data_IF_864290702418
#
_entry.id   IF_864290702418
#
_cell.length_a   1.000
_cell.length_b   1.000
_cell.length_c   1.000
_cell.angle_alpha   90.00
_cell.angle_beta   90.00
_cell.angle_gamma   90.00
#
_symmetry.space_group_name_H-M   'P 1'
#
loop_
_entity.id
_entity.type
_entity.pdbx_description
1 polymer ?
#
# COMPACT_ATOMS: atom_id res chain seq x y z
N UNK A 1 29.16 -9.71 25.20
CA UNK A 1 28.15 -8.68 25.13
C UNK A 1 28.64 -7.44 23.72
N UNK A 2 29.83 -7.93 23.13
CA UNK A 2 30.27 -7.24 22.14
C UNK A 2 29.96 -7.81 20.52
N UNK A 3 29.30 -9.07 20.50
CA UNK A 3 28.79 -9.22 18.83
C UNK A 3 27.57 -8.47 18.41
N UNK A 4 27.12 -7.98 19.25
CA UNK A 4 25.57 -7.16 18.55
C UNK A 4 25.28 -6.06 18.12
N UNK A 5 26.67 -5.10 18.37
CA UNK A 5 26.94 -4.31 17.83
C UNK A 5 27.44 -3.97 16.26
N UNK A 6 28.50 -5.15 15.63
CA UNK A 6 29.06 -5.37 14.62
C UNK A 6 28.45 -5.79 13.51
N UNK A 7 27.16 -6.36 13.60
CA UNK A 7 26.12 -7.23 12.71
C UNK A 7 25.27 -5.80 12.32
N UNK A 8 25.11 -4.81 13.47
CA UNK A 8 23.97 -3.67 13.03
C UNK A 8 24.74 -2.55 12.37
N UNK A 9 26.22 -2.55 12.58
CA UNK A 9 27.25 -1.37 11.64
C UNK A 9 27.55 -2.29 10.17
N UNK A 10 27.78 -3.73 10.09
CA UNK A 10 27.54 -3.72 8.78
C UNK A 10 26.35 -3.84 7.48
N UNK A 11 24.94 -3.79 8.62
CA UNK A 11 23.56 -3.72 7.57
C UNK A 11 23.45 -1.85 7.21
N UNK A 12 24.30 -1.33 8.13
CA UNK A 12 24.30 0.36 7.75
C UNK A 12 25.50 0.48 6.99
N UNK A 13 26.45 -0.07 6.68
CA UNK A 13 27.46 0.41 6.00
C UNK A 13 27.28 -0.33 4.32
N UNK A 14 26.37 -1.26 4.37
CA UNK A 14 26.03 -1.62 2.83
C UNK A 14 25.23 -0.70 1.94
N UNK A 15 24.47 0.46 2.68
CA UNK A 15 23.53 1.20 1.94
C UNK A 15 24.15 2.24 1.50
N UNK A 16 25.82 2.63 1.72
CA UNK A 16 26.06 4.09 1.05
C UNK A 16 27.21 3.97 0.25
N UNK A 17 26.62 2.85 -0.89
CA UNK A 17 27.51 2.78 -1.97
C UNK A 17 26.59 3.15 -3.17
N UNK A 18 26.15 3.98 -3.65
CA UNK A 18 26.15 3.92 -5.54
C UNK A 18 25.03 5.60 -5.40
N UNK A 19 25.93 6.95 -5.68
CA UNK A 19 25.16 8.12 -6.31
C UNK A 19 25.99 8.39 -7.49
N UNK A 20 25.42 8.14 -8.84
CA UNK A 20 25.61 8.36 -9.96
C UNK A 20 24.99 9.13 -10.43
N UNK A 21 25.28 10.40 -10.18
CA UNK A 21 24.36 11.55 -10.83
C UNK A 21 24.42 11.57 -12.23
N UNK A 22 23.04 11.27 -12.22
CA UNK A 22 22.88 12.01 -14.16
C UNK A 22 21.99 13.17 -14.29
N UNK A 23 22.64 14.12 -14.88
CA UNK A 23 21.85 14.98 -15.17
C UNK A 23 21.19 14.88 -16.14
N UNK A 24 19.38 15.15 -15.99
CA UNK A 24 18.73 15.53 -17.06
C UNK A 24 18.18 17.04 -17.00
N UNK A 25 17.83 17.11 -18.57
CA UNK A 25 18.07 18.59 -18.85
C UNK A 25 16.46 19.18 -18.68
N UNK A 26 16.66 19.87 -17.72
CA UNK A 26 15.36 20.58 -17.16
C UNK A 26 14.47 21.63 -17.78
N UNK A 27 13.85 21.38 -18.51
CA UNK A 27 12.94 22.44 -19.24
C UNK A 27 12.23 23.46 -18.18
N UNK A 28 12.60 24.84 -18.52
CA UNK A 28 12.11 25.52 -17.43
C UNK A 28 10.69 25.70 -17.42
N UNK A 29 9.41 25.19 -16.64
CA UNK A 29 8.53 25.08 -16.81
C UNK A 29 7.50 26.53 -16.37
N UNK A 30 8.48 27.16 -15.40
CA UNK A 30 7.80 28.69 -15.04
C UNK A 30 7.93 29.73 -16.21
N UNK A 31 9.12 29.18 -16.95
CA UNK A 31 9.44 30.14 -18.13
C UNK A 31 8.47 30.28 -19.13
N UNK A 32 8.28 28.68 -19.44
CA UNK A 32 7.12 28.79 -20.49
C UNK A 32 5.27 29.37 -20.21
N UNK A 33 5.10 29.10 -18.87
CA UNK A 33 3.67 29.41 -17.99
C UNK A 33 3.89 30.77 -18.24
N UNK A 34 4.71 31.93 -17.70
CA UNK A 34 5.01 33.06 -17.97
C UNK A 34 4.86 33.42 -19.17
N UNK A 35 5.56 32.84 -20.35
CA UNK A 35 5.26 33.00 -21.82
C UNK A 35 3.97 32.85 -22.25
N UNK A 36 3.04 31.98 -21.87
CA UNK A 36 2.07 31.63 -22.38
C UNK A 36 1.17 32.64 -21.46
N UNK A 37 0.97 32.87 -20.53
CA UNK A 37 0.21 33.96 -20.07
C UNK A 37 0.62 35.93 -20.77
N UNK A 38 1.47 35.57 -21.37
CA UNK A 38 1.64 36.86 -22.22
C UNK A 38 1.00 37.02 -23.68
N UNK A 39 1.40 35.59 -24.04
CA UNK A 39 0.56 35.37 -25.57
C UNK A 39 -0.99 35.35 -25.35
N UNK A 40 -1.63 34.91 -24.22
CA UNK A 40 -2.84 35.15 -24.03
C UNK A 40 -2.85 36.52 -23.69
N UNK A 41 -2.48 37.60 -23.23
CA UNK A 41 -2.89 38.49 -22.66
C UNK A 41 -2.66 39.38 -24.10
N UNK A 42 -1.80 39.04 -25.02
CA UNK A 42 -2.09 39.83 -26.71
C UNK A 42 -3.07 39.28 -27.63
N UNK A 43 -3.82 38.24 -27.12
CA UNK A 43 -5.03 37.95 -28.18
C UNK A 43 -4.15 36.57 -28.58
N UNK A 44 -3.22 35.92 -28.70
CA UNK A 44 -2.75 34.68 -29.21
C UNK A 44 -3.68 33.36 -28.63
N UNK A 45 -4.32 33.30 -28.45
CA UNK A 45 -5.00 31.95 -27.59
C UNK A 45 -4.79 30.62 -28.15
N UNK A 46 -4.65 30.72 -29.08
CA UNK A 46 -3.91 29.50 -29.48
C UNK A 46 -3.05 28.57 -29.54
N UNK A 47 -1.40 29.50 -29.94
CA UNK A 47 -0.06 29.99 -29.49
C UNK A 47 -0.14 29.15 -27.75
N UNK A 48 -0.76 29.99 -27.27
CA UNK A 48 -1.11 29.87 -25.29
C UNK A 48 -1.89 28.21 -25.46
N UNK A 49 -2.49 28.31 -25.67
CA UNK A 49 -3.51 26.49 -25.64
C UNK A 49 -1.64 25.79 -25.69
N UNK A 50 -1.32 25.61 -26.84
CA UNK A 50 -0.18 24.50 -27.15
C UNK A 50 1.07 24.76 -26.16
N UNK A 51 1.29 25.78 -25.80
CA UNK A 51 2.28 26.06 -24.80
C UNK A 51 2.06 25.12 -23.33
N UNK A 52 0.50 24.91 -22.88
CA UNK A 52 -0.11 24.56 -21.88
C UNK A 52 -0.67 23.71 -21.93
N UNK A 53 -0.44 22.96 -23.24
CA UNK A 53 -0.59 21.54 -23.48
C UNK A 53 1.12 20.58 -23.18
N UNK A 54 1.65 21.33 -23.63
CA UNK A 54 3.33 21.32 -23.33
C UNK A 54 3.57 21.13 -22.06
N UNK A 55 3.16 22.08 -21.42
CA UNK A 55 3.59 21.81 -19.87
C UNK A 55 2.79 20.75 -19.30
N UNK A 56 1.34 20.12 -19.71
CA UNK A 56 0.66 19.19 -19.60
C UNK A 56 1.19 18.21 -19.09
N UNK A 57 1.52 17.81 -20.78
CA UNK A 57 2.62 16.55 -20.53
C UNK A 57 3.71 16.62 -19.86
N UNK A 58 4.44 17.52 -19.81
CA UNK A 58 5.54 17.66 -18.33
C UNK A 58 5.21 16.95 -17.31
N UNK A 59 4.25 17.62 -16.91
CA UNK A 59 3.99 17.06 -15.43
C UNK A 59 3.35 15.91 -15.57
N UNK A 60 2.40 15.24 -16.53
CA UNK A 60 2.45 13.81 -16.50
C UNK A 60 3.26 13.05 -17.14
N UNK A 61 4.42 13.18 -16.88
CA UNK A 61 5.58 12.36 -17.70
C UNK A 61 6.17 12.64 -15.68
N UNK A 62 5.95 13.53 -15.10
CA UNK A 62 6.26 13.46 -13.27
C UNK A 62 6.09 12.71 -12.55
N UNK A 63 4.83 12.13 -13.26
CA UNK A 63 3.19 11.68 -12.75
C UNK A 63 2.58 12.65 -11.43
N UNK A 64 2.51 13.82 -12.11
CA UNK A 64 1.77 15.22 -11.51
C UNK A 64 0.95 15.26 -11.84
N UNK A 65 -0.20 14.06 -11.97
CA UNK A 65 -1.37 14.19 -12.93
C UNK A 65 -2.57 14.96 -12.37
N UNK A 66 -2.97 15.36 -10.96
CA UNK A 66 -3.57 16.51 -10.54
C UNK A 66 -2.79 18.02 -11.26
N UNK A 67 -1.68 18.40 -12.04
CA UNK A 67 -1.09 19.52 -12.58
C UNK A 67 -1.25 19.39 -13.64
N UNK A 68 -0.94 18.40 -14.61
CA UNK A 68 -1.32 17.65 -15.89
C UNK A 68 -2.92 18.13 -16.46
N UNK A 69 -3.88 17.44 -15.57
CA UNK A 69 -5.04 17.73 -15.73
C UNK A 69 -5.63 19.37 -15.48
N UNK A 70 -4.93 20.21 -15.11
CA UNK A 70 -5.49 21.59 -14.73
C UNK A 70 -4.70 22.31 -15.70
N UNK A 71 -3.58 22.04 -16.08
CA UNK A 71 -2.90 22.86 -17.21
C UNK A 71 -3.20 21.90 -18.76
N UNK A 72 -3.69 20.84 -18.87
CA UNK A 72 -4.78 20.07 -20.11
C UNK A 72 -5.63 21.33 -20.09
N UNK A 73 -6.95 21.37 -18.73
CA UNK A 73 -8.32 22.05 -18.62
C UNK A 73 -7.54 23.58 -19.59
N UNK A 74 -6.34 24.47 -18.72
CA UNK A 74 -6.33 25.73 -19.13
C UNK A 74 -6.11 25.93 -20.58
N UNK A 75 -5.36 24.83 -21.01
CA UNK A 75 -5.47 24.45 -22.76
C UNK A 75 -6.41 24.35 -23.43
N UNK A 76 -6.88 23.61 -23.00
CA UNK A 76 -8.31 23.70 -23.70
C UNK A 76 -9.75 24.95 -24.08
N UNK A 77 -9.47 25.45 -22.38
CA UNK A 77 -10.31 26.92 -22.10
C UNK A 77 -9.56 27.60 -23.24
N UNK A 78 -8.35 27.80 -23.97
CA UNK A 78 -7.65 28.63 -24.57
C UNK A 78 -8.13 27.93 -25.96
N UNK A 79 -7.68 27.27 -26.27
CA UNK A 79 -8.50 26.56 -27.62
C UNK A 79 -9.82 26.52 -28.13
N UNK A 80 -10.87 26.70 -26.88
CA UNK A 80 -12.08 27.19 -26.93
C UNK A 80 -12.25 29.08 -27.26
N UNK A 81 -11.61 29.71 -26.92
CA UNK A 81 -10.98 31.18 -26.75
C UNK A 81 -10.74 31.28 -28.67
N UNK A 82 -9.89 30.48 -28.81
CA UNK A 82 -9.12 30.66 -30.54
C UNK A 82 -10.42 29.85 -31.34
N UNK A 83 -11.76 29.78 -30.89
CA UNK A 83 -12.07 28.60 -31.54
C UNK A 83 -11.60 27.59 -32.24
N UNK A 84 -11.11 26.79 -31.97
CA UNK A 84 -10.02 25.75 -32.33
C UNK A 84 -10.63 24.35 -31.31
N UNK A 85 -12.00 24.12 -32.00
CA UNK A 85 -12.53 22.99 -31.03
C UNK A 85 -12.15 21.44 -31.19
N UNK A 86 -11.39 21.98 -32.06
CA UNK A 86 -10.35 20.03 -32.13
C UNK A 86 -9.42 20.17 -31.06
N UNK A 87 -8.95 20.90 -31.18
CA UNK A 87 -7.87 20.75 -30.16
C UNK A 87 -8.68 21.10 -28.58
N UNK A 88 -9.56 22.18 -28.72
CA UNK A 88 -10.25 22.03 -26.86
C UNK A 88 -10.80 20.35 -26.71
N UNK A 89 -11.02 19.54 -27.66
CA UNK A 89 -12.10 18.60 -27.74
C UNK A 89 -10.77 17.55 -27.18
N UNK A 90 -9.82 17.84 -27.65
CA UNK A 90 -8.49 16.88 -27.33
C UNK A 90 -7.71 16.96 -26.18
N UNK A 91 -7.67 18.12 -25.38
CA UNK A 91 -7.24 18.40 -24.67
C UNK A 91 -8.28 18.47 -23.05
N UNK A 92 -9.31 18.59 -23.71
CA UNK A 92 -10.49 18.14 -22.20
C UNK A 92 -10.50 16.37 -22.05
N UNK A 93 -10.45 15.62 -23.16
CA UNK A 93 -10.12 14.30 -23.26
C UNK A 93 -8.95 13.75 -22.75
N UNK A 94 -7.47 14.64 -22.77
CA UNK A 94 -6.58 14.84 -21.88
C UNK A 94 -6.28 14.81 -20.49
N UNK A 95 -7.66 15.84 -20.22
CA UNK A 95 -7.51 15.93 -18.60
C UNK A 95 -8.48 15.15 -17.83
N UNK A 96 -9.30 14.51 -19.10
CA UNK A 96 -10.09 13.29 -18.45
C UNK A 96 -9.61 12.13 -18.01
N UNK A 97 -8.29 11.39 -19.22
CA UNK A 97 -7.56 10.84 -18.71
C UNK A 97 -6.45 10.90 -17.63
N UNK A 98 -6.29 12.30 -17.28
CA UNK A 98 -5.43 12.30 -15.95
C UNK A 98 -6.42 11.69 -14.90
N UNK A 99 -7.32 12.29 -15.13
CA UNK A 99 -8.53 12.39 -13.98
C UNK A 99 -8.73 10.57 -13.58
N UNK A 100 -9.34 10.16 -14.67
CA UNK A 100 -9.49 8.75 -14.80
C UNK A 100 -7.85 7.59 -14.09
N UNK A 101 -6.41 8.27 -14.76
CA UNK A 101 -5.53 7.80 -13.53
C UNK A 101 -5.47 8.20 -12.08
N UNK A 102 -6.20 9.36 -12.09
CA UNK A 102 -6.18 9.47 -10.44
C UNK A 102 -7.41 8.68 -9.68
N UNK A 103 -8.04 8.35 -10.50
CA UNK A 103 -9.05 7.19 -10.46
C UNK A 103 -10.78 7.80 -9.71
N UNK A 104 -10.48 8.93 -10.22
CA UNK A 104 -11.52 9.57 -9.94
C UNK A 104 -12.68 9.49 -11.17
N UNK A 105 -13.70 9.17 -11.43
CA UNK A 105 -14.40 8.30 -12.89
C UNK A 105 -15.13 9.36 -12.97
N UNK A 106 -15.83 10.34 -12.13
CA UNK A 106 -16.53 11.77 -12.18
C UNK A 106 -16.25 12.75 -12.25
N UNK A 107 -15.37 13.07 -12.47
CA UNK A 107 -14.38 14.36 -13.04
C UNK A 107 -13.72 13.30 -14.37
N UNK A 108 -13.63 12.62 -14.66
CA UNK A 108 -13.20 12.15 -15.79
C UNK A 108 -14.31 11.88 -17.07
N UNK A 109 -15.40 11.11 -16.12
CA UNK A 109 -16.92 11.32 -17.18
C UNK A 109 -17.54 12.93 -17.60
N UNK A 110 -17.22 14.13 -16.46
CA UNK A 110 -17.32 15.40 -17.04
C UNK A 110 -16.29 15.57 -17.71
N UNK A 111 -14.99 15.40 -17.55
CA UNK A 111 -14.20 15.82 -19.07
C UNK A 111 -14.32 15.51 -20.64
N UNK A 112 -14.64 13.92 -20.01
CA UNK A 112 -14.27 13.11 -21.50
C UNK A 112 -16.27 13.77 -22.19
N UNK A 113 -17.33 14.04 -21.38
CA UNK A 113 -18.30 14.76 -22.30
C UNK A 113 -18.12 15.86 -22.41
N UNK A 114 -17.71 17.20 -21.55
CA UNK A 114 -17.44 18.64 -22.64
C UNK A 114 -16.06 18.25 -23.50
N UNK A 115 -15.64 17.64 -23.37
CA UNK A 115 -14.43 17.03 -24.72
C UNK A 115 -15.26 16.33 -26.35
N UNK A 116 -16.24 15.98 -25.76
CA UNK A 116 -17.24 15.30 -27.06
C UNK A 116 -18.01 16.85 -27.49
N UNK A 117 -18.53 17.49 -26.60
CA UNK A 117 -19.57 18.27 -26.54
C UNK A 117 -18.58 19.81 -27.70
N UNK A 118 -17.15 19.46 -27.56
CA UNK A 118 -16.25 20.25 -28.11
C UNK A 118 -16.09 20.01 -29.57
N UNK A 119 -16.44 18.45 -30.02
CA UNK A 119 -16.36 17.73 -31.01
C UNK A 119 -17.63 17.70 -32.13
N UNK A 120 -18.96 18.01 -31.57
CA UNK A 120 -20.01 18.06 -31.72
C UNK A 120 -20.34 19.37 -32.66
N UNK A 121 -19.50 20.82 -31.80
CA UNK A 121 -19.79 22.08 -32.57
C UNK A 121 -19.05 21.94 -33.94
N UNK A 122 -17.94 20.93 -34.32
CA UNK A 122 -17.85 20.81 -35.68
C UNK A 122 -18.57 20.18 -36.05
N UNK A 123 -18.93 18.64 -35.93
CA UNK A 123 -19.32 17.51 -36.13
C UNK A 123 -20.91 17.11 -35.33
N UNK A 124 -21.94 17.83 -35.64
CA UNK A 124 -23.41 17.38 -34.94
C UNK A 124 -23.36 16.15 -34.78
N UNK A 125 -23.24 14.90 -35.55
CA UNK A 125 -23.70 13.70 -35.21
C UNK A 125 -22.42 13.00 -34.67
N UNK A 126 -21.15 13.62 -33.88
CA UNK A 126 -19.93 12.89 -33.25
C UNK A 126 -20.69 12.08 -32.30
N UNK A 127 -20.30 10.80 -32.51
CA UNK A 127 -20.61 9.38 -31.82
C UNK A 127 -19.75 9.68 -30.58
N UNK A 128 -20.30 9.48 -29.19
CA UNK A 128 -19.75 9.60 -28.02
C UNK A 128 -19.67 8.06 -27.42
N UNK A 129 -19.85 6.73 -27.84
CA UNK A 129 -19.72 5.84 -27.53
C UNK A 129 -18.43 5.09 -26.37
N UNK A 130 -17.57 6.35 -27.08
CA UNK A 130 -16.24 5.93 -26.65
C UNK A 130 -15.91 6.27 -25.12
N UNK A 131 -16.87 6.92 -24.44
CA UNK A 131 -17.05 7.82 -22.93
C UNK A 131 -17.16 6.46 -21.91
N UNK A 132 -18.04 5.63 -23.23
CA UNK A 132 -18.67 4.36 -21.70
C UNK A 132 -17.53 3.67 -21.72
N UNK A 133 -16.98 3.22 -22.70
CA UNK A 133 -16.03 2.31 -22.87
C UNK A 133 -14.86 2.71 -21.76
N UNK A 134 -14.19 4.27 -21.95
CA UNK A 134 -13.31 4.65 -21.50
C UNK A 134 -13.37 4.16 -19.66
N UNK A 135 -14.81 4.63 -19.49
CA UNK A 135 -15.64 5.04 -18.41
C UNK A 135 -15.48 3.22 -17.61
N UNK A 136 -15.80 2.67 -18.58
CA UNK A 136 -16.37 1.36 -17.66
C UNK A 136 -14.29 0.92 -17.23
N UNK A 137 -13.62 1.44 -17.97
CA UNK A 137 -12.23 0.93 -17.82
C UNK A 137 -11.62 1.37 -16.32
N UNK A 138 -12.15 2.79 -16.63
CA UNK A 138 -11.77 3.63 -15.92
C UNK A 138 -12.21 2.76 -13.88
N UNK A 139 -13.38 2.74 -13.64
CA UNK A 139 -13.82 1.92 -13.38
C UNK A 139 -13.14 0.77 -12.29
N UNK A 140 -12.98 0.00 -13.51
CA UNK A 140 -12.23 -1.11 -12.76
C UNK A 140 -11.21 -1.19 -12.68
N UNK A 141 -10.16 -0.19 -12.50
CA UNK A 141 -8.56 0.02 -12.48
C UNK A 141 -8.93 0.78 -11.19
N UNK A 142 -10.16 1.36 -10.57
CA UNK A 142 -10.68 1.93 -9.82
C UNK A 142 -10.94 1.08 -8.31
N UNK A 143 -11.47 0.21 -8.55
CA UNK A 143 -12.17 -1.15 -8.25
C UNK A 143 -10.69 -2.05 -7.85
N UNK A 144 -10.31 -2.36 -8.91
CA UNK A 144 -8.66 -3.02 -8.29
C UNK A 144 -7.81 -2.38 -7.85
N UNK A 145 -7.49 -0.93 -7.91
CA UNK A 145 -6.92 -0.09 -6.99
C UNK A 145 -7.37 -0.26 -5.08
N UNK A 146 -8.53 0.18 -5.66
CA UNK A 146 -8.95 0.00 -4.02
C UNK A 146 -9.60 -1.59 -3.21
N UNK A 147 -9.20 -2.53 -3.90
CA UNK A 147 -8.82 -3.97 -3.56
C UNK A 147 -7.74 -4.21 -3.16
N UNK A 148 -6.42 -3.84 -4.05
CA UNK A 148 -5.01 -3.23 -3.59
C UNK A 148 -4.57 -2.86 -2.45
N UNK A 149 -5.46 -1.52 -2.30
CA UNK A 149 -5.66 -0.35 -0.66
C UNK A 149 -6.26 -1.64 0.55
N UNK A 150 -7.08 -1.93 0.33
CA UNK A 150 -8.04 -3.08 1.29
C UNK A 150 -7.64 -4.29 1.61
N UNK A 151 -6.41 -4.67 0.51
CA UNK A 151 -5.37 -6.13 0.66
C UNK A 151 -4.26 -5.58 1.55
N UNK A 152 -3.92 -4.37 1.55
CA UNK A 152 -2.35 -4.13 2.04
C UNK A 152 -2.54 -3.67 3.42
N UNK A 153 -3.97 -2.76 3.61
CA UNK A 153 -4.49 -2.53 4.87
C UNK A 153 -4.65 -3.90 5.73
N UNK A 154 -5.32 -4.74 5.47
CA UNK A 154 -5.62 -6.09 6.24
C UNK A 154 -4.36 -6.76 6.47
N UNK A 155 -3.38 -6.74 5.15
CA UNK A 155 -1.84 -7.55 5.45
C UNK A 155 -1.21 -6.10 6.96
N UNK A 156 -0.97 -4.81 6.50
CA UNK A 156 -0.81 -4.14 7.96
C UNK A 156 -1.14 -4.24 9.37
N UNK A 157 -3.08 -5.10 9.54
CA UNK A 157 -3.55 -5.33 10.95
C UNK A 157 -2.84 -6.46 11.14
N UNK A 158 -2.72 -7.69 9.70
CA UNK A 158 -2.17 -8.77 10.73
C UNK A 158 -0.71 -8.68 10.86
N UNK A 159 0.37 -7.73 10.38
CA UNK A 159 1.54 -8.15 11.15
C UNK A 159 1.31 -7.17 12.38
N UNK A 160 0.80 -5.94 12.14
CA UNK A 160 0.47 -5.17 13.91
C UNK A 160 -0.06 -6.08 14.96
N UNK A 161 -0.86 -6.96 13.99
CA UNK A 161 -1.45 -7.93 15.20
C UNK A 161 -0.26 -8.68 15.82
N UNK A 162 0.76 -9.54 15.46
CA UNK A 162 1.97 -10.41 15.98
C UNK A 162 2.48 -9.21 16.75
N UNK A 163 2.97 -8.49 17.19
CA UNK A 163 3.45 -7.85 18.35
C UNK A 163 2.30 -7.48 19.10
N UNK A 164 0.87 -6.80 19.02
CA UNK A 164 0.11 -6.88 20.14
C UNK A 164 -0.21 -8.06 20.69
N UNK A 165 0.15 -9.48 20.20
CA UNK A 165 -0.44 -10.09 20.85
C UNK A 165 0.48 -10.54 22.02
N UNK A 166 2.17 -10.49 21.60
CA UNK A 166 3.45 -10.43 22.14
C UNK A 166 3.39 -9.95 23.39
N UNK A 167 2.77 -8.46 23.35
CA UNK A 167 2.75 -7.27 23.98
C UNK A 167 1.97 -7.49 25.22
N UNK A 168 0.50 -7.98 24.51
CA UNK A 168 -0.61 -8.54 25.67
C UNK A 168 -0.56 -9.22 26.82
N UNK A 169 -0.06 -10.46 25.93
CA UNK A 169 0.12 -11.81 27.20
C UNK A 169 1.50 -11.81 27.67
N UNK A 170 2.67 -10.85 27.39
CA UNK A 170 3.75 -10.78 28.68
C UNK A 170 3.68 -9.85 29.21
N UNK A 171 2.50 -9.11 29.90
CA UNK A 171 2.50 -8.31 31.19
C UNK A 171 2.87 -7.20 31.22
N UNK A 172 2.96 -6.64 30.13
CA UNK A 172 3.91 -5.76 29.78
C UNK A 172 3.52 -4.52 30.27
N UNK A 173 3.93 -3.32 31.37
CA UNK A 173 3.88 -1.96 31.72
C UNK A 173 3.89 -1.27 30.45
N UNK A 174 2.39 0.01 30.90
CA UNK A 174 1.86 0.76 29.74
C UNK A 174 2.92 1.38 28.72
N UNK A 175 4.27 1.88 29.73
CA UNK A 175 5.08 2.07 29.02
C UNK A 175 5.81 1.33 27.66
N UNK A 176 6.28 0.36 27.94
CA UNK A 176 6.86 -0.60 27.37
C UNK A 176 5.78 -0.51 25.85
N UNK A 177 4.83 -1.01 26.26
CA UNK A 177 3.63 -0.68 25.04
C UNK A 177 4.03 0.15 23.88
N UNK A 178 4.03 1.91 25.02
CA UNK A 178 4.17 2.94 24.40
C UNK A 178 5.79 2.78 23.14
N UNK A 179 6.64 2.63 24.15
CA UNK A 179 7.67 2.31 23.41
C UNK A 179 7.77 1.43 22.25
N UNK A 180 6.95 0.68 22.10
CA UNK A 180 7.20 -0.65 21.21
C UNK A 180 6.38 -0.21 19.89
N UNK A 181 4.99 0.81 20.42
CA UNK A 181 4.45 1.01 19.61
C UNK A 181 4.66 2.44 18.26
N UNK A 182 5.67 3.14 19.52
CA UNK A 182 7.00 4.03 18.72
C UNK A 182 7.74 3.71 17.94
N UNK A 183 8.38 2.70 17.85
CA UNK A 183 9.39 1.62 17.01
C UNK A 183 8.45 1.65 15.81
N UNK A 184 7.42 1.16 15.85
CA UNK A 184 6.77 0.62 14.89
C UNK A 184 6.09 1.76 13.87
N UNK A 185 5.82 2.93 14.49
CA UNK A 185 5.64 4.11 14.12
C UNK A 185 6.80 4.86 13.44
N UNK A 186 7.95 4.93 13.94
CA UNK A 186 8.63 5.75 13.67
C UNK A 186 9.46 5.07 12.55
N UNK A 187 9.91 3.78 12.48
CA UNK A 187 10.23 2.62 11.18
C UNK A 187 9.81 3.40 9.70
N UNK A 188 8.17 2.74 9.42
CA UNK A 188 7.37 3.85 8.29
C UNK A 188 7.79 4.97 8.03
N UNK A 189 7.50 6.40 9.26
CA UNK A 189 7.87 7.31 8.98
C UNK A 189 8.97 7.59 8.82
N UNK A 190 10.13 7.01 8.85
CA UNK A 190 11.94 7.36 8.43
C UNK A 190 12.19 6.46 7.25
N UNK A 191 11.37 5.58 6.40
CA UNK A 191 11.23 4.89 5.83
C UNK A 191 10.47 6.14 4.36
N UNK A 192 9.75 6.54 4.73
CA UNK A 192 8.51 7.18 3.91
C UNK A 192 9.05 8.16 3.43
N UNK A 193 10.12 9.20 4.57
CA UNK A 193 10.88 10.37 4.34
C UNK A 193 11.93 9.93 3.16
N UNK A 194 12.93 8.84 3.47
CA UNK A 194 14.16 8.48 2.71
C UNK A 194 13.41 7.48 1.08
N UNK A 195 12.06 7.76 0.84
CA UNK A 195 11.67 7.08 -0.13
C UNK A 195 11.62 8.39 -1.00
N UNK A 196 11.05 9.32 -0.17
CA UNK A 196 10.59 10.75 -0.62
C UNK A 196 11.49 11.57 -1.32
N UNK A 197 13.08 11.75 -0.87
CA UNK A 197 13.82 12.46 -1.14
C UNK A 197 14.56 11.48 -2.15
N UNK A 198 14.56 10.97 -2.61
CA UNK A 198 15.17 9.53 -3.39
C UNK A 198 14.60 8.79 -4.31
N UNK A 199 13.52 9.10 -5.02
CA UNK A 199 12.62 8.57 -6.47
C UNK A 199 13.81 7.63 -6.78
N UNK A 200 14.84 8.17 -7.27
CA UNK A 200 15.91 6.98 -7.75
C UNK A 200 16.25 5.58 -6.92
N UNK A 201 16.29 5.56 -5.61
CA UNK A 201 16.38 4.57 -4.71
C UNK A 201 15.10 3.76 -4.19
N UNK A 202 14.20 3.85 -5.25
CA UNK A 202 13.00 3.50 -5.19
C UNK A 202 13.12 2.26 -5.53
N UNK A 203 13.66 2.61 -7.27
CA UNK A 203 13.86 1.28 -8.51
C UNK A 203 15.00 0.58 -7.74
N UNK A 204 15.62 0.71 -7.42
CA UNK A 204 17.24 0.16 -6.58
C UNK A 204 16.78 -0.82 -5.79
N UNK A 205 16.30 -0.05 -4.57
CA UNK A 205 15.49 -1.30 -3.79
C UNK A 205 14.60 -2.06 -3.77
N UNK A 206 13.58 -1.55 -4.74
CA UNK A 206 12.65 -2.48 -5.17
C UNK A 206 13.42 -3.87 -6.34
N UNK A 207 14.51 -3.40 -6.86
CA UNK A 207 15.00 -4.50 -7.75
C UNK A 207 16.04 -5.22 -7.22
N UNK A 208 16.83 -4.99 -5.52
CA UNK A 208 17.15 -5.82 -5.18
C UNK A 208 16.58 -6.36 -4.09
N UNK A 209 15.03 -5.97 -3.72
CA UNK A 209 14.61 -6.47 -2.94
C UNK A 209 13.97 -8.24 -3.71
N UNK A 210 13.23 -7.96 -4.93
CA UNK A 210 13.16 -8.97 -5.72
C UNK A 210 14.25 -9.73 -6.15
N UNK A 211 15.49 -9.42 -6.56
CA UNK A 211 16.68 -10.53 -6.50
C UNK A 211 17.06 -11.47 -5.46
N UNK A 212 16.40 -10.58 -3.91
CA UNK A 212 16.35 -11.40 -2.48
C UNK A 212 15.35 -12.65 -2.53
N UNK A 213 14.47 -12.98 -3.52
CA UNK A 213 13.52 -13.51 -3.30
C UNK A 213 13.51 -14.92 -2.15
N UNK A 214 14.57 -15.48 -3.18
CA UNK A 214 15.50 -16.66 -2.18
C UNK A 214 15.31 -16.64 -0.68
N UNK A 215 16.10 -15.43 -0.43
CA UNK A 215 16.39 -14.72 1.13
C UNK A 215 15.47 -14.49 1.90
N UNK A 216 14.38 -14.09 1.61
CA UNK A 216 13.19 -13.73 1.84
C UNK A 216 11.97 -14.53 2.53
N UNK A 217 12.16 -15.78 1.37
CA UNK A 217 11.59 -16.96 2.34
C UNK A 217 12.33 -17.91 2.91
N UNK A 218 13.73 -17.72 3.03
CA UNK A 218 14.65 -18.81 4.06
C UNK A 218 14.23 -17.48 5.38
N UNK A 219 14.25 -16.45 5.66
CA UNK A 219 13.79 -15.87 6.58
C UNK A 219 12.48 -15.60 7.33
N UNK A 220 11.56 -15.81 6.24
CA UNK A 220 10.25 -16.11 6.80
C UNK A 220 10.36 -17.83 7.58
N UNK A 221 10.81 -18.46 6.93
CA UNK A 221 11.02 -19.98 7.32
C UNK A 221 11.65 -20.27 8.65
N UNK A 222 13.00 -19.35 8.68
CA UNK A 222 13.64 -19.53 10.20
C UNK A 222 12.80 -18.56 11.17
N UNK A 223 11.91 -17.56 10.88
CA UNK A 223 11.29 -16.84 11.96
C UNK A 223 10.09 -17.67 12.20
N UNK A 224 9.59 -18.74 11.09
CA UNK A 224 8.10 -19.63 11.45
C UNK A 224 8.60 -20.72 12.21
N UNK A 225 9.77 -21.34 11.87
CA UNK A 225 10.26 -22.52 12.74
C UNK A 225 10.69 -21.72 14.29
N UNK A 226 11.37 -20.42 14.32
CA UNK A 226 11.35 -20.65 15.83
C UNK A 226 10.61 -19.53 16.53
N UNK A 227 9.39 -19.47 15.98
CA UNK A 227 7.99 -18.64 16.72
C UNK A 227 7.37 -20.71 16.80
N UNK A 228 7.61 -21.47 16.18
CA UNK A 228 6.80 -22.67 16.45
C UNK A 228 7.93 -23.73 17.83
N UNK A 229 8.99 -23.58 17.42
CA UNK A 229 9.74 -24.17 18.64
C UNK A 229 9.62 -23.27 20.05
N UNK A 230 10.22 -21.97 20.15
CA UNK A 230 9.85 -21.87 21.15
C UNK A 230 8.35 -20.86 21.74
N UNK A 231 7.37 -21.43 20.81
CA UNK A 231 5.97 -21.54 21.16
C UNK A 231 5.71 -22.84 21.85
N UNK A 232 6.02 -24.39 20.95
CA UNK A 232 5.92 -25.05 21.72
C UNK A 232 6.64 -25.06 23.06
N UNK A 233 7.89 -24.59 23.34
CA UNK A 233 8.90 -24.53 24.29
C UNK A 233 8.12 -24.28 25.71
N UNK A 234 7.60 -22.40 25.14
CA UNK A 234 7.04 -22.02 26.56
C UNK A 234 5.61 -22.86 26.90
N UNK A 235 4.81 -23.56 25.72
CA UNK A 235 4.09 -24.57 26.71
C UNK A 235 4.61 -25.34 27.56
N UNK A 236 5.52 -26.24 27.12
CA UNK A 236 5.89 -27.37 27.43
C UNK A 236 6.14 -27.00 29.13
N UNK A 237 7.03 -25.91 29.30
CA UNK A 237 7.92 -25.40 30.07
C UNK A 237 6.97 -24.48 31.52
N UNK A 238 5.94 -24.24 31.09
CA UNK A 238 5.02 -23.71 31.76
C UNK A 238 4.01 -25.01 32.90
N UNK A 239 3.99 -26.13 31.99
CA UNK A 239 3.29 -26.92 32.32
C UNK A 239 4.26 -27.38 33.92
N UNK A 240 5.67 -27.29 33.98
CA UNK A 240 6.69 -26.97 34.92
C UNK A 240 6.78 -25.84 35.80
N UNK A 241 5.72 -25.23 36.24
CA UNK A 241 5.61 -24.13 36.49
C UNK A 241 6.81 -22.59 36.46
N UNK A 242 7.29 -22.97 35.03
CA UNK A 242 8.45 -22.19 35.12
C UNK A 242 7.74 -20.89 34.30
N UNK A 243 7.95 -19.36 34.28
CA UNK A 243 7.53 -18.40 33.73
C UNK A 243 8.38 -17.88 33.22
N UNK A 244 8.36 -18.13 31.53
CA UNK A 244 9.82 -17.86 30.75
C UNK A 244 9.24 -16.72 29.78
N UNK A 245 7.49 -16.33 30.16
CA UNK A 245 7.22 -15.84 29.01
C UNK A 245 7.74 -14.20 28.87
N UNK A 246 8.24 -13.42 29.60
CA UNK A 246 9.66 -12.60 29.42
C UNK A 246 10.81 -12.20 28.80
N UNK A 247 11.59 -13.87 28.75
CA UNK A 247 12.25 -13.92 27.53
C UNK A 247 11.32 -14.31 26.34
N UNK A 248 10.79 -14.88 25.88
CA UNK A 248 10.27 -15.40 24.54
C UNK A 248 9.24 -14.13 24.23
N UNK A 249 8.40 -13.51 24.60
CA UNK A 249 8.15 -12.37 24.05
C UNK A 249 8.41 -11.60 23.18
N UNK A 250 9.72 -11.34 23.27
CA UNK A 250 10.50 -10.35 23.00
C UNK A 250 10.78 -10.61 20.63
N UNK A 251 10.94 -12.11 21.10
CA UNK A 251 10.64 -12.78 19.69
C UNK A 251 9.37 -12.49 18.52
N UNK A 252 8.45 -12.38 19.60
CA UNK A 252 6.75 -12.02 18.92
C UNK A 252 6.92 -10.47 18.85
N UNK A 253 7.14 -9.66 19.76
CA UNK A 253 6.53 -7.78 19.84
C UNK A 253 7.90 -7.45 18.28
N UNK A 254 9.41 -7.83 18.57
CA UNK A 254 10.01 -7.12 17.39
C UNK A 254 9.80 -7.62 16.05
N UNK A 255 10.00 -6.24 15.46
CA UNK A 255 9.89 -6.37 13.88
C UNK A 255 10.56 -7.47 13.16
N UNK A 256 9.83 -7.95 12.19
CA UNK A 256 10.54 -9.27 11.47
C UNK A 256 11.05 -8.27 9.91
N UNK A 257 11.69 -9.18 9.53
CA UNK A 257 12.20 -8.82 8.01
C UNK A 257 11.27 -8.57 6.98
N UNK A 258 10.29 -9.36 7.27
CA UNK A 258 8.62 -9.14 6.10
C UNK A 258 8.05 -8.38 7.14
N UNK A 259 7.67 -7.59 7.81
CA UNK A 259 6.86 -6.63 8.27
C UNK A 259 8.02 -5.31 7.91
N UNK A 260 9.03 -5.04 8.04
CA UNK A 260 9.64 -3.95 7.56
C UNK A 260 9.62 -3.91 6.16
N UNK A 261 9.84 -4.82 5.26
CA UNK A 261 9.56 -5.10 3.68
C UNK A 261 7.70 -4.94 3.48
N UNK A 262 7.24 -5.31 4.47
CA UNK A 262 5.60 -4.75 3.94
C UNK A 262 5.38 -3.13 4.18
N UNK A 263 6.41 -2.49 5.66
CA UNK A 263 6.38 -1.07 5.70
C UNK A 263 6.60 -0.54 4.41
N UNK A 264 7.78 -0.72 3.98
CA UNK A 264 8.75 -0.13 2.68
C UNK A 264 7.58 -0.28 1.72
N UNK A 265 7.20 -1.65 1.76
CA UNK A 265 6.46 -1.68 0.04
C UNK A 265 5.10 -1.09 0.00
N UNK A 266 4.34 -0.92 1.12
CA UNK A 266 3.24 -0.18 1.61
C UNK A 266 3.46 1.53 1.27
N UNK A 267 4.68 2.18 1.70
CA UNK A 267 4.70 3.51 2.01
C UNK A 267 5.77 3.77 0.43
N UNK A 268 5.76 3.10 -0.48
CA UNK A 268 6.65 3.40 -2.00
C UNK A 268 5.01 3.03 -2.69
N UNK A 269 3.86 2.04 -2.67
CA UNK A 269 2.85 2.33 -3.15
C UNK A 269 2.31 3.52 -2.97
N UNK A 270 1.49 3.91 -1.62
CA UNK A 270 1.14 5.12 -1.48
C UNK A 270 1.67 6.16 -2.05
N UNK A 271 2.88 6.32 -2.20
CA UNK A 271 3.79 7.39 -2.88
C UNK A 271 3.82 7.83 -4.32
N UNK A 272 3.68 6.12 -4.86
CA UNK A 272 3.40 5.67 -6.30
C UNK A 272 2.34 6.32 -6.81
N UNK A 273 0.97 6.40 -5.87
CA UNK A 273 -0.09 6.81 -5.85
C UNK A 273 0.11 8.32 -6.04
N UNK A 274 0.81 9.18 -5.58
CA UNK A 274 1.15 10.66 -5.60
C UNK A 274 0.92 10.89 -4.12
N UNK A 275 0.76 10.57 -3.30
CA UNK A 275 0.58 10.99 -2.16
C UNK A 275 2.08 11.65 -1.55
N UNK A 276 2.33 12.55 -0.85
CA UNK A 276 2.76 13.50 -0.03
C UNK A 276 4.13 12.42 1.00
N UNK A 277 5.66 12.13 0.66
CA UNK A 277 6.11 11.14 1.51
C UNK A 277 5.87 11.37 3.04
N UNK A 278 5.58 12.62 3.51
CA UNK A 278 5.44 12.92 4.81
C UNK A 278 4.21 12.14 5.29
N UNK A 279 2.88 13.11 4.88
CA UNK A 279 1.64 12.05 4.92
C UNK A 279 1.68 10.72 5.23
N UNK A 280 2.57 10.02 4.08
CA UNK A 280 2.45 8.34 3.39
C UNK A 280 2.88 7.80 4.77
N UNK A 281 3.97 8.73 5.31
CA UNK A 281 4.84 7.90 6.54
C UNK A 281 4.05 8.20 7.91
N UNK A 282 3.22 9.04 8.13
CA UNK A 282 2.53 9.55 9.30
C UNK A 282 1.19 8.84 9.51
N UNK A 283 0.63 8.47 7.93
CA UNK A 283 -0.66 7.00 7.87
C UNK A 283 -0.19 5.95 8.23
N UNK A 284 1.10 5.23 7.30
CA UNK A 284 0.97 3.84 7.69
C UNK A 284 1.55 3.62 8.67
N UNK A 285 2.57 4.30 9.47
CA UNK A 285 3.47 4.36 11.11
C UNK A 285 2.02 4.73 11.96
N UNK A 286 0.89 5.35 12.01
CA UNK A 286 0.01 5.48 12.78
C UNK A 286 -0.95 4.35 12.31
N UNK A 287 -1.19 4.03 11.53
CA UNK A 287 -1.97 2.39 11.45
C UNK A 287 -1.76 1.55 12.33
N UNK A 288 -0.31 1.16 12.31
CA UNK A 288 0.35 0.38 12.97
C UNK A 288 0.98 0.32 14.05
N UNK A 289 1.20 1.38 14.76
CA UNK A 289 0.66 2.17 16.15
C UNK A 289 -0.94 1.57 16.98
N UNK A 290 -1.65 2.53 16.16
CA UNK A 290 -2.96 2.25 16.30
C UNK A 290 -3.39 0.96 16.48
N UNK A 291 -3.18 0.01 15.67
CA UNK A 291 -3.68 -0.94 15.93
C UNK A 291 -3.00 -1.99 16.59
N UNK A 292 -2.01 -1.97 17.12
CA UNK A 292 -0.60 -2.45 18.24
C UNK A 292 -1.52 -2.02 19.40
N UNK A 293 -1.93 -0.49 19.84
CA UNK A 293 -2.01 -0.06 21.12
C UNK A 293 -3.73 -0.29 21.12
N UNK A 294 -4.65 -0.38 20.19
CA UNK A 294 -6.24 -1.17 20.33
C UNK A 294 -6.16 -2.90 20.39
N UNK A 295 -5.65 -3.47 19.27
CA UNK A 295 -5.25 -5.04 19.98
C UNK A 295 -4.56 -5.48 21.31
N UNK A 296 -3.46 -4.45 21.65
CA UNK A 296 -3.09 -5.30 22.91
C UNK A 296 -4.05 -4.74 23.84
N UNK A 297 -4.67 -3.19 24.19
CA UNK A 297 -5.73 -3.09 24.99
C UNK A 297 -6.69 -4.12 25.18
N UNK A 298 -7.56 -4.31 23.88
CA UNK A 298 -8.30 -5.66 23.66
C UNK A 298 -8.12 -6.36 24.54
N UNK A 299 -6.71 -7.26 24.23
CA UNK A 299 -6.44 -8.59 25.09
C UNK A 299 -6.46 -8.24 26.72
N UNK A 300 -5.61 -6.87 26.97
CA UNK A 300 -5.61 -6.58 28.31
C UNK A 300 -7.22 -6.47 29.22
N UNK A 301 -7.79 -6.28 28.51
CA UNK A 301 -9.62 -5.45 28.83
C UNK A 301 -9.94 -6.85 29.09
N UNK A 302 -10.27 -8.10 27.65
CA UNK A 302 -10.92 -9.02 27.86
C UNK A 302 -10.72 -10.07 28.54
N UNK A 303 -10.00 -9.33 29.74
CA UNK A 303 -9.80 -10.66 30.99
C UNK A 303 -9.66 -12.09 30.40
N UNK A 304 -8.78 -12.32 29.34
CA UNK A 304 -8.29 -12.95 29.05
C UNK A 304 -6.73 -13.65 30.29
N UNK A 305 -6.61 -14.93 30.21
CA UNK A 305 -6.00 -14.85 32.24
C UNK A 305 -4.21 -14.82 30.63
N UNK A 306 -3.62 -14.13 31.64
CA UNK A 306 -2.08 -13.25 30.95
C UNK A 306 -0.89 -14.62 31.28
N UNK A 307 -1.40 -15.66 30.60
CA UNK A 307 -0.38 -17.08 30.84
C UNK A 307 0.88 -16.89 30.01
N UNK A 308 1.47 -17.70 29.77
CA UNK A 308 2.31 -18.49 28.99
C UNK A 308 2.23 -19.42 28.36
N UNK A 309 0.97 -19.71 28.83
CA UNK A 309 0.38 -20.73 27.43
C UNK A 309 -0.20 -19.88 26.33
N UNK A 310 -1.19 -19.17 26.75
CA UNK A 310 -2.01 -18.34 25.60
C UNK A 310 -0.85 -17.19 24.89
N UNK A 311 0.29 -16.93 25.25
CA UNK A 311 1.44 -16.77 24.56
C UNK A 311 2.12 -17.81 23.30
N UNK A 312 2.41 -18.94 24.15
CA UNK A 312 2.43 -19.98 23.63
C UNK A 312 1.89 -20.68 22.12
N UNK A 313 0.45 -20.69 22.66
CA UNK A 313 -0.37 -20.81 21.04
C UNK A 313 -0.54 -19.86 20.09
N UNK A 314 -0.64 -18.45 20.54
CA UNK A 314 -0.09 -17.66 19.81
C UNK A 314 0.75 -17.44 18.69
N UNK A 315 2.63 -17.48 19.59
CA UNK A 315 3.13 -17.97 18.94
C UNK A 315 3.11 -18.77 17.94
N UNK A 316 2.54 -20.29 17.96
CA UNK A 316 2.23 -21.41 17.12
C UNK A 316 1.60 -20.87 16.09
N UNK A 317 0.43 -20.25 16.11
CA UNK A 317 -0.71 -20.05 15.08
C UNK A 317 0.08 -18.66 14.07
N UNK A 318 1.00 -18.20 14.55
CA UNK A 318 1.77 -17.02 13.76
C UNK A 318 2.48 -17.66 12.78
N UNK A 319 3.31 -18.50 13.51
CA UNK A 319 4.53 -19.26 13.37
C UNK A 319 3.78 -20.12 11.82
N UNK A 320 2.69 -21.22 12.12
CA UNK A 320 1.75 -22.08 11.12
C UNK A 320 1.43 -21.66 10.26
N UNK A 321 1.30 -19.74 9.78
CA UNK A 321 0.62 -18.49 9.22
C UNK A 321 1.52 -18.63 8.67
N UNK A 322 3.31 -18.27 9.00
CA UNK A 322 4.30 -17.82 7.93
C UNK A 322 4.75 -18.97 7.04
N UNK A 323 4.26 -20.37 7.61
CA UNK A 323 4.88 -21.50 6.74
C UNK A 323 3.32 -21.59 5.28
N UNK A 324 2.39 -21.41 6.05
CA UNK A 324 1.60 -21.52 4.89
C UNK A 324 1.88 -20.16 3.89
N UNK A 325 2.06 -18.97 4.46
CA UNK A 325 2.59 -18.02 3.66
C UNK A 325 3.63 -18.70 2.54
N UNK A 326 4.52 -19.41 2.97
CA UNK A 326 5.69 -19.65 2.14
C UNK A 326 5.54 -20.70 1.14
N UNK A 327 4.43 -21.22 1.35
CA UNK A 327 3.66 -22.25 0.91
C UNK A 327 2.66 -21.75 -0.35
N UNK A 328 1.80 -20.89 -0.28
CA UNK A 328 1.18 -20.09 -0.84
C UNK A 328 2.00 -19.26 -1.63
N UNK A 329 2.77 -18.04 -1.57
CA UNK A 329 3.25 -17.48 -2.73
C UNK A 329 4.26 -17.92 -3.50
N UNK A 330 4.60 -18.96 -3.99
CA UNK A 330 5.58 -19.52 -5.30
C UNK A 330 4.15 -20.66 -5.91
N UNK A 331 3.41 -21.02 -5.14
CA UNK A 331 1.86 -21.17 -5.65
C UNK A 331 1.57 -20.38 -6.83
N UNK A 332 1.27 -19.04 -6.55
CA UNK A 332 0.78 -18.35 -6.49
C UNK A 332 1.58 -17.41 -8.17
N UNK A 333 2.93 -17.64 -8.17
CA UNK A 333 3.66 -16.91 -8.60
C UNK A 333 3.21 -17.46 -10.43
N UNK A 334 3.33 -18.70 -10.52
CA UNK A 334 3.03 -18.70 -11.84
C UNK A 334 1.86 -18.58 -12.71
N UNK A 335 0.80 -18.25 -11.81
CA UNK A 335 -0.90 -18.21 -11.93
C UNK A 335 -0.45 -16.76 -12.37
N UNK A 336 0.29 -15.85 -12.15
CA UNK A 336 0.58 -14.99 -12.47
C UNK A 336 0.83 -14.24 -13.69
N UNK A 337 2.21 -15.08 -14.24
CA UNK A 337 2.52 -15.29 -15.31
C UNK A 337 2.16 -16.06 -16.28
N UNK A 338 1.09 -15.89 -16.26
CA UNK A 338 -0.08 -17.09 -17.11
C UNK A 338 -0.95 -15.45 -17.75
N UNK A 339 -1.04 -15.26 -19.09
CA UNK A 339 -1.35 -14.09 -19.54
C UNK A 339 -3.42 -14.61 -19.55
N UNK A 340 -3.73 -14.98 -18.69
CA UNK A 340 -4.90 -15.24 -18.35
C UNK A 340 -5.73 -13.57 -18.59
N UNK A 341 -6.11 -13.58 -19.97
CA UNK A 341 -7.06 -12.18 -20.41
C UNK A 341 -8.07 -12.28 -19.43
N UNK A 342 -7.64 -11.79 -18.19
CA UNK A 342 -8.84 -11.06 -16.94
C UNK A 342 -10.14 -10.22 -17.95
N UNK A 343 -10.82 -10.59 -18.43
CA UNK A 343 -12.59 -10.26 -18.69
C UNK A 343 -12.22 -9.94 -16.92
N UNK A 344 -12.67 -8.61 -16.90
CA UNK A 344 -12.76 -8.22 -15.37
C UNK A 344 -13.23 -9.05 -14.70
N UNK A 345 -12.41 -9.55 -13.18
CA UNK A 345 -13.32 -10.65 -12.42
C UNK A 345 -14.58 -10.39 -12.04
N UNK A 346 -15.42 -10.80 -12.37
CA UNK A 346 -16.47 -11.03 -12.24
C UNK A 346 -16.88 -10.68 -10.67
N UNK A 347 -17.78 -9.50 -10.05
CA UNK A 347 -17.95 -9.74 -8.77
C UNK A 347 -18.87 -10.40 -8.03
N UNK A 348 -19.69 -11.18 -8.95
CA UNK A 348 -20.50 -12.53 -9.04
C UNK A 348 -19.03 -14.10 -8.74
N UNK A 349 -18.02 -13.69 -8.98
CA UNK A 349 -16.91 -14.99 -8.33
C UNK A 349 -16.76 -15.14 -7.36
N UNK A 350 -16.35 -13.91 -6.89
CA UNK A 350 -15.42 -13.39 -5.46
C UNK A 350 -16.35 -13.86 -4.59
N UNK A 351 -17.62 -13.21 -4.88
CA UNK A 351 -18.33 -12.59 -3.60
C UNK A 351 -19.24 -14.51 -2.92
N UNK A 352 -19.18 -15.69 -3.53
CA UNK A 352 -19.28 -16.64 -3.12
C UNK A 352 -18.28 -17.24 -2.35
N UNK A 353 -17.29 -17.58 -2.46
CA UNK A 353 -15.73 -17.56 -2.07
C UNK A 353 -15.29 -17.29 -0.75
N UNK A 354 -15.85 -15.84 -0.70
CA UNK A 354 -15.93 -15.03 0.17
C UNK A 354 -16.84 -15.32 1.55
N UNK A 355 -18.17 -15.33 0.85
CA UNK A 355 -19.32 -16.56 1.59
C UNK A 355 -18.69 -17.30 2.20
N UNK A 356 -18.30 -18.19 1.89
CA UNK A 356 -17.95 -19.34 2.33
C UNK A 356 -17.13 -19.64 3.31
N UNK A 357 -16.16 -18.97 2.93
CA UNK A 357 -14.56 -18.60 3.52
C UNK A 357 -15.36 -18.23 5.11
N UNK A 358 -16.38 -17.19 5.04
CA UNK A 358 -17.04 -16.80 6.20
C UNK A 358 -17.89 -17.35 6.82
N UNK A 359 -18.63 -18.13 6.09
CA UNK A 359 -19.52 -19.30 6.82
C UNK A 359 -18.62 -20.09 7.28
N UNK A 360 -17.43 -20.91 7.42
CA UNK A 360 -16.54 -21.41 7.34
C UNK A 360 -16.12 -21.33 9.18
N UNK A 361 -15.61 -19.96 9.28
CA UNK A 361 -15.41 -19.25 9.98
C UNK A 361 -16.27 -18.99 11.10
N UNK A 362 -17.30 -18.71 11.05
CA UNK A 362 -18.41 -18.60 11.68
C UNK A 362 -18.98 -20.14 12.70
N UNK A 363 -19.29 -20.75 11.38
CA UNK A 363 -19.52 -22.10 12.00
C UNK A 363 -18.18 -23.23 12.98
N UNK A 364 -17.07 -22.65 12.91
CA UNK A 364 -15.69 -22.68 13.68
C UNK A 364 -16.37 -22.57 15.21
N UNK A 365 -16.25 -20.98 14.81
CA UNK A 365 -16.98 -20.29 16.27
C UNK A 365 -17.72 -21.08 17.11
N UNK A 366 -19.01 -21.21 16.29
CA UNK A 366 -20.20 -21.82 17.20
C UNK A 366 -20.12 -23.21 17.32
N UNK A 367 -19.33 -24.01 17.12
CA UNK A 367 -19.05 -25.38 17.22
C UNK A 367 -18.55 -25.66 18.52
N UNK A 368 -17.47 -24.38 18.66
CA UNK A 368 -16.16 -24.12 19.85
C UNK A 368 -17.03 -23.70 20.91
N UNK A 369 -18.04 -22.42 20.64
CA UNK A 369 -19.16 -21.72 21.63
C UNK A 369 -19.78 -22.94 22.54
N UNK A 370 -20.48 -24.07 21.15
CA UNK A 370 -21.12 -25.25 21.75
C UNK A 370 -20.52 -26.08 22.42
N UNK A 371 -19.23 -26.66 22.24
CA UNK A 371 -18.87 -27.46 23.20
C UNK A 371 -18.83 -26.85 24.19
N UNK A 372 -18.05 -25.98 24.73
CA UNK A 372 -17.69 -25.05 26.04
C UNK A 372 -18.94 -25.12 26.59
N UNK A 373 -19.98 -24.96 26.39
CA UNK A 373 -21.09 -24.90 26.81
C UNK A 373 -21.50 -26.38 27.42
N UNK A 374 -21.73 -27.41 26.62
CA UNK A 374 -21.58 -28.79 27.80
C UNK A 374 -20.79 -29.25 28.23
N UNK A 375 -19.53 -28.86 28.34
CA UNK A 375 -18.51 -29.22 29.37
C UNK A 375 -19.16 -28.76 30.47
N UNK A 376 -19.55 -27.48 30.45
CA UNK A 376 -19.70 -27.13 31.87
C UNK A 376 -20.95 -27.31 32.53
N UNK A 377 -21.71 -28.46 31.50
CA UNK A 377 -23.16 -29.22 32.31
C UNK A 377 -22.70 -30.76 32.95
N UNK A 378 -21.88 -31.28 32.57
CA UNK A 378 -20.88 -32.46 32.40
C UNK A 378 -20.16 -32.01 33.72
#
# INVERSE_FOLDING_TARGET
MKLRGALFAIFILIFTVSMSVSAHEDVDVNELESYAEKLADIGKYEDAGRLYEKIAIHHRNESELALAASYHRNAAEYFEKAETYESAGISYINAGDCFCEMRDCENASKYYSTGAENYRKIIPDYADTWIAEKLKTCRERSVMSTLAILGILLGMVKFASKAAFGLGFAAIGRKGIMAIAGIYFMIPFLMSLVIGLSRETLYGFISTLFTFKLAFGAFQLTVALLLLTLGLYTIRKWHTKDNISKKTFLLMALPCPVSIVTMFMTCAFFIIMGLEAFKVGLLVGGIFAISILVITFLIQRSGIEKSPSNLGTAMIFFGMLYLFSIIFIPAYLPVYDMNITIGGVSTEDIIPGLLFAGVMIVVGFFVERFKNRMIKWI
#
